data_IF_174979697351
#
_entry.id   IF_174979697351
#
_cell.length_a   1.000
_cell.length_b   1.000
_cell.length_c   1.000
_cell.angle_alpha   90.00
_cell.angle_beta   90.00
_cell.angle_gamma   90.00
#
_symmetry.space_group_name_H-M   'P 1'
#
loop_
_entity.id
_entity.type
_entity.pdbx_description
1 polymer ?
#
# COMPACT_ATOMS: atom_id res chain seq x y z
N UNK A 1 3.32 -28.75 11.26
CA UNK A 1 2.50 -29.49 10.62
C UNK A 1 1.96 -28.35 9.44
N UNK A 2 1.53 -27.57 9.46
CA UNK A 2 0.87 -26.23 8.95
C UNK A 2 2.00 -25.39 7.95
N UNK A 3 3.30 -25.37 8.85
CA UNK A 3 4.39 -24.98 7.70
C UNK A 3 4.84 -25.74 6.47
N UNK A 4 4.46 -27.02 6.65
CA UNK A 4 5.12 -28.26 5.37
C UNK A 4 4.25 -28.02 4.76
N UNK A 5 3.01 -28.21 4.74
CA UNK A 5 1.77 -27.62 4.17
C UNK A 5 1.82 -26.25 2.82
N UNK A 6 2.11 -25.29 3.64
CA UNK A 6 2.67 -24.24 3.03
C UNK A 6 3.18 -24.22 1.93
N UNK A 7 4.65 -25.30 2.01
CA UNK A 7 5.64 -25.41 0.83
C UNK A 7 5.00 -26.22 0.16
N UNK A 8 4.11 -26.92 0.27
CA UNK A 8 3.46 -28.11 -0.60
C UNK A 8 2.60 -28.01 -1.73
N UNK A 9 2.05 -26.30 -1.26
CA UNK A 9 1.08 -25.97 -2.80
C UNK A 9 -0.48 -25.83 -2.10
N UNK A 10 -0.40 -26.54 -1.44
CA UNK A 10 -1.76 -26.94 -0.69
C UNK A 10 -2.46 -25.76 0.44
N UNK A 11 -2.11 -25.00 -0.32
CA UNK A 11 -2.64 -23.91 1.16
C UNK A 11 -3.84 -23.91 1.56
N UNK A 12 -4.74 -24.10 0.48
CA UNK A 12 -6.54 -24.06 1.01
C UNK A 12 -6.78 -25.26 1.85
N UNK A 13 -6.38 -26.44 2.05
CA UNK A 13 -6.41 -27.77 3.01
C UNK A 13 -5.73 -27.19 4.18
N UNK A 14 -4.53 -26.35 4.32
CA UNK A 14 -4.31 -26.00 5.09
C UNK A 14 -4.97 -25.20 5.79
N UNK A 15 -5.60 -23.96 5.35
CA UNK A 15 -6.03 -23.49 5.73
C UNK A 15 -7.78 -24.14 6.63
N UNK A 16 -8.53 -24.97 6.11
CA UNK A 16 -9.35 -26.18 6.24
C UNK A 16 -8.79 -26.45 7.57
N UNK A 17 -7.83 -26.90 7.89
CA UNK A 17 -7.50 -27.87 8.89
C UNK A 17 -7.07 -26.79 9.99
N UNK A 18 -6.57 -25.59 9.98
CA UNK A 18 -6.55 -24.33 10.64
C UNK A 18 -7.81 -24.21 11.47
N UNK A 19 -8.61 -24.04 10.39
CA UNK A 19 -10.10 -23.12 10.76
C UNK A 19 -10.60 -24.69 11.53
N UNK A 20 -11.02 -26.20 11.32
CA UNK A 20 -11.87 -27.05 10.74
C UNK A 20 -11.34 -27.53 12.17
N UNK A 21 -9.77 -27.89 12.66
CA UNK A 21 -9.28 -28.78 13.78
C UNK A 21 -8.70 -28.01 14.92
N UNK A 22 -8.50 -26.99 14.44
CA UNK A 22 -7.80 -26.12 15.47
C UNK A 22 -8.69 -25.10 16.35
N UNK A 23 -9.79 -24.64 15.59
CA UNK A 23 -10.15 -23.44 16.11
C UNK A 23 -9.61 -22.31 16.08
N UNK A 24 -8.85 -22.60 15.62
CA UNK A 24 -7.42 -20.98 16.15
C UNK A 24 -7.41 -20.17 14.72
N UNK A 25 -8.46 -18.70 15.33
CA UNK A 25 -9.12 -17.61 14.57
C UNK A 25 -7.69 -16.85 13.83
N UNK A 26 -6.95 -16.82 15.02
CA UNK A 26 -5.60 -16.05 15.00
C UNK A 26 -4.84 -16.47 14.16
N UNK A 27 -4.53 -17.62 14.60
CA UNK A 27 -3.58 -18.37 13.51
C UNK A 27 -4.08 -18.40 12.14
N UNK A 28 -5.36 -18.73 11.78
CA UNK A 28 -6.00 -18.50 9.99
C UNK A 28 -5.76 -17.51 9.70
N UNK A 29 -5.76 -16.38 10.25
CA UNK A 29 -5.41 -15.14 9.84
C UNK A 29 -4.15 -14.80 9.50
N UNK A 30 -3.10 -15.20 10.52
CA UNK A 30 -2.02 -15.01 10.71
C UNK A 30 -1.54 -15.68 9.04
N UNK A 31 -2.10 -16.75 8.70
CA UNK A 31 -1.59 -17.91 7.61
C UNK A 31 -1.93 -16.93 6.36
N UNK A 32 -3.31 -16.23 6.30
CA UNK A 32 -3.60 -15.77 5.48
C UNK A 32 -2.86 -14.47 4.64
N UNK A 33 -2.66 -13.78 5.90
CA UNK A 33 -1.91 -12.51 6.15
C UNK A 33 -0.01 -12.71 5.42
N UNK A 34 0.44 -14.35 5.70
CA UNK A 34 1.40 -14.43 5.65
C UNK A 34 1.82 -14.95 3.56
N UNK A 35 0.52 -15.58 3.15
CA UNK A 35 0.51 -15.89 1.61
C UNK A 35 0.07 -14.84 0.66
N UNK A 36 -0.67 -13.74 1.66
CA UNK A 36 -1.51 -12.58 0.43
C UNK A 36 -2.14 -12.74 -0.38
N UNK A 37 -2.74 -13.94 -0.18
CA UNK A 37 -3.65 -14.60 -1.19
C UNK A 37 -5.27 -14.28 -1.47
N UNK A 38 -5.46 -13.41 -2.05
CA UNK A 38 -7.53 -13.13 -2.02
C UNK A 38 -8.50 -14.34 -2.02
N UNK A 39 -7.84 -15.11 -2.69
CA UNK A 39 -8.59 -16.72 -2.66
C UNK A 39 -8.59 -17.40 -1.38
N UNK A 40 -7.41 -17.44 -0.35
CA UNK A 40 -7.50 -17.73 0.99
C UNK A 40 -8.21 -16.76 1.39
N UNK A 41 -8.52 -15.54 1.56
CA UNK A 41 -9.23 -14.78 2.51
C UNK A 41 -10.78 -14.99 2.14
N UNK A 42 -11.38 -14.90 0.85
CA UNK A 42 -12.42 -15.72 0.25
C UNK A 42 -12.78 -17.30 1.18
N UNK A 43 -12.07 -18.07 0.87
CA UNK A 43 -12.19 -19.35 1.45
C UNK A 43 -12.58 -19.10 2.98
N UNK A 44 -11.85 -18.32 3.85
CA UNK A 44 -12.02 -17.88 5.13
C UNK A 44 -13.13 -17.28 5.51
N UNK A 45 -13.31 -16.55 4.86
CA UNK A 45 -14.70 -15.52 5.16
C UNK A 45 -15.86 -16.50 5.06
N UNK A 46 -15.95 -17.47 3.72
CA UNK A 46 -17.07 -18.47 3.04
C UNK A 46 -17.46 -18.80 4.53
N UNK A 47 -16.23 -19.97 5.50
CA UNK A 47 -15.95 -20.60 6.62
C UNK A 47 -16.58 -19.96 7.87
N UNK A 48 -16.28 -18.38 7.84
CA UNK A 48 -16.28 -17.69 9.02
C UNK A 48 -18.00 -17.31 9.16
N UNK A 49 -18.49 -16.97 8.28
CA UNK A 49 -19.81 -16.56 7.94
C UNK A 49 -21.03 -17.39 8.57
N UNK A 50 -20.57 -19.01 8.51
CA UNK A 50 -21.59 -20.45 9.32
C UNK A 50 -21.56 -19.85 10.69
N UNK A 51 -20.41 -18.75 11.41
CA UNK A 51 -20.58 -18.88 13.05
C UNK A 51 -20.46 -17.64 13.22
N UNK A 52 -21.18 -16.68 14.02
CA UNK A 52 -21.23 -15.45 14.53
C UNK A 52 -20.50 -14.83 15.12
N UNK A 53 -20.14 -15.21 16.30
CA UNK A 53 -18.74 -14.98 16.93
C UNK A 53 -17.14 -14.91 15.91
N UNK A 54 -17.44 -15.79 14.87
CA UNK A 54 -16.33 -15.34 14.04
C UNK A 54 -16.12 -14.42 13.48
N UNK A 55 -17.40 -13.81 12.53
CA UNK A 55 -17.67 -13.16 11.94
C UNK A 55 -17.48 -11.81 12.80
N UNK A 56 -17.80 -11.43 14.24
CA UNK A 56 -17.45 -10.64 15.26
C UNK A 56 -15.94 -9.92 15.24
N UNK A 57 -15.41 -11.38 15.15
CA UNK A 57 -13.93 -11.23 15.07
C UNK A 57 -12.69 -10.90 14.05
N UNK A 58 -13.26 -11.55 13.12
CA UNK A 58 -13.00 -11.31 11.69
C UNK A 58 -13.04 -9.86 11.49
N UNK A 59 -14.05 -9.32 11.77
CA UNK A 59 -14.61 -7.20 11.63
C UNK A 59 -13.92 -6.82 12.16
N UNK A 60 -13.23 -7.04 13.65
CA UNK A 60 -12.17 -6.27 13.97
C UNK A 60 -10.81 -6.25 13.81
N UNK A 61 -10.47 -7.43 13.32
CA UNK A 61 -9.19 -7.91 12.98
C UNK A 61 -8.77 -7.43 11.45
N UNK A 62 -9.55 -7.75 10.20
CA UNK A 62 -9.00 -7.58 8.87
C UNK A 62 -9.04 -5.81 8.36
N UNK A 63 -9.42 -5.15 9.67
CA UNK A 63 -9.03 -3.07 9.09
C UNK A 63 -8.10 -3.37 8.26
N UNK A 64 -7.58 -3.78 8.01
CA UNK A 64 -5.70 -3.09 7.55
C UNK A 64 -5.64 -4.08 6.30
N UNK A 65 -6.38 -5.29 5.63
CA UNK A 65 -5.75 -6.04 4.80
C UNK A 65 -7.22 -6.61 4.05
N UNK A 66 -8.38 -6.64 3.97
CA UNK A 66 -9.20 -7.13 3.13
C UNK A 66 -10.51 -5.96 3.44
N UNK A 67 -10.95 -5.69 2.44
CA UNK A 67 -11.92 -4.71 2.02
C UNK A 67 -13.58 -5.40 3.07
N UNK A 68 -13.95 -3.99 3.81
CA UNK A 68 -15.08 -4.47 4.56
C UNK A 68 -16.03 -4.79 3.69
N UNK A 69 -15.91 -4.16 2.63
CA UNK A 69 -17.39 -4.44 1.78
C UNK A 69 -17.54 -6.29 1.29
N UNK A 70 -16.30 -6.86 1.17
CA UNK A 70 -16.38 -8.40 0.70
C UNK A 70 -16.99 -9.33 1.58
N UNK A 71 -16.87 -8.39 2.89
CA UNK A 71 -17.11 -9.71 4.14
C UNK A 71 -18.57 -9.30 4.44
N UNK A 72 -19.30 -7.76 4.23
CA UNK A 72 -20.58 -7.15 4.69
C UNK A 72 -21.42 -7.83 3.23
N UNK A 73 -21.33 -8.16 2.36
CA UNK A 73 -21.67 -8.66 0.71
C UNK A 73 -22.07 -9.92 1.85
N UNK A 74 -21.38 -10.80 1.74
CA UNK A 74 -21.60 -12.32 2.20
C UNK A 74 -22.48 -12.68 3.81
N UNK A 75 -22.06 -11.84 4.73
CA UNK A 75 -23.16 -12.00 5.52
C UNK A 75 -24.50 -12.03 5.09
N UNK A 76 -25.32 -13.38 5.33
CA UNK A 76 -26.56 -13.24 5.67
C UNK A 76 -27.58 -12.85 6.70
N UNK A 77 -28.89 -11.98 5.78
CA UNK A 77 -29.72 -11.01 6.22
C UNK A 77 -29.91 -11.46 8.05
N UNK A 78 -30.13 -12.75 8.13
CA UNK A 78 -30.78 -13.42 9.88
C UNK A 78 -29.90 -14.15 10.58
N UNK A 79 -28.47 -13.36 10.11
CA UNK A 79 -27.52 -13.51 11.52
C UNK A 79 -27.27 -12.78 12.57
N UNK A 80 -28.11 -13.56 13.36
CA UNK A 80 -27.90 -12.18 15.07
C UNK A 80 -26.13 -11.88 15.25
N UNK A 81 -25.60 -11.41 14.87
CA UNK A 81 -24.05 -10.61 15.24
C UNK A 81 -24.18 -9.66 16.20
N UNK A 82 -23.70 -9.91 17.61
CA UNK A 82 -23.66 -9.21 18.28
C UNK A 82 -22.45 -8.39 18.50
N UNK A 83 -23.00 -7.16 18.65
CA UNK A 83 -22.14 -6.18 18.43
C UNK A 83 -21.25 -5.61 16.85
N UNK A 84 -22.17 -6.40 15.92
CA UNK A 84 -21.54 -5.53 14.70
C UNK A 84 -21.51 -4.40 14.85
N UNK A 85 -22.53 -3.42 14.96
CA UNK A 85 -22.60 -2.25 14.88
C UNK A 85 -21.87 -1.46 15.43
N UNK A 86 -20.82 -1.95 16.25
CA UNK A 86 -19.81 -1.23 17.34
C UNK A 86 -18.64 -1.58 16.65
N UNK A 87 -18.47 -3.01 15.80
CA UNK A 87 -17.09 -3.05 15.34
C UNK A 87 -17.05 -2.50 14.04
N UNK A 88 -17.99 -2.28 12.70
CA UNK A 88 -17.95 -1.88 11.30
C UNK A 88 -17.91 -0.38 11.78
N UNK A 89 -18.74 0.27 12.91
CA UNK A 89 -18.06 1.87 13.48
C UNK A 89 -16.66 1.67 14.02
N UNK A 90 -16.89 1.35 14.00
CA UNK A 90 -14.76 1.24 14.86
C UNK A 90 -14.01 1.17 13.57
N UNK A 91 -14.51 -0.20 12.46
CA UNK A 91 -13.40 -0.55 11.29
C UNK A 91 -13.77 0.97 10.22
N UNK A 92 -14.72 1.47 9.34
CA UNK A 92 -15.19 2.36 9.31
C UNK A 92 -14.28 3.75 9.57
N UNK A 93 -14.70 4.06 10.80
CA UNK A 93 -13.38 5.35 11.22
C UNK A 93 -11.97 5.06 11.18
N UNK A 94 -11.38 3.54 11.41
CA UNK A 94 -9.87 3.00 10.97
C UNK A 94 -9.49 3.34 9.31
N UNK A 95 -10.65 2.94 8.64
CA UNK A 95 -10.32 3.33 7.57
C UNK A 95 -10.22 4.30 6.94
N UNK A 96 -11.66 5.17 7.55
CA UNK A 96 -11.44 6.41 6.99
C UNK A 96 -9.98 7.46 7.14
N UNK A 97 -9.74 6.90 8.09
CA UNK A 97 -8.86 7.89 8.90
C UNK A 97 -7.01 7.44 8.48
N UNK A 98 -7.14 6.09 7.28
CA UNK A 98 -6.80 5.72 6.69
C UNK A 98 -6.25 6.09 5.77
N UNK A 99 -7.42 6.09 4.80
CA UNK A 99 -7.61 7.18 3.77
C UNK A 99 -7.37 8.87 3.99
N UNK A 100 -7.85 9.06 5.04
CA UNK A 100 -7.37 10.67 5.23
C UNK A 100 -5.83 10.70 5.35
N UNK A 101 -4.86 9.93 5.72
CA UNK A 101 -3.53 9.66 5.89
C UNK A 101 -2.76 9.40 4.59
N UNK A 102 -3.45 8.06 3.75
CA UNK A 102 -3.29 8.47 2.45
C UNK A 102 -3.24 9.60 1.40
N UNK A 103 -3.94 10.50 1.68
CA UNK A 103 -4.64 11.56 1.20
C UNK A 103 -3.57 12.95 1.32
N UNK A 104 -3.52 12.96 3.04
CA UNK A 104 -2.28 13.88 3.06
C UNK A 104 -1.03 14.01 2.42
N UNK A 105 -0.72 12.25 2.41
CA UNK A 105 0.64 11.73 1.57
C UNK A 105 0.60 12.04 0.71
N UNK A 106 -0.41 11.88 -0.05
CA UNK A 106 -0.33 11.70 -1.85
C UNK A 106 -0.48 13.55 -1.99
N UNK A 107 -1.17 14.33 -1.36
CA UNK A 107 -0.61 15.87 -1.94
C UNK A 107 0.49 16.40 -1.42
N UNK A 108 0.83 16.05 -0.32
CA UNK A 108 3.00 16.44 0.00
C UNK A 108 3.45 16.42 -0.57
N UNK A 109 3.44 14.48 -1.79
CA UNK A 109 4.35 13.87 -2.61
C UNK A 109 3.70 15.35 -3.57
N UNK A 110 2.89 15.44 -3.97
CA UNK A 110 2.29 15.98 -5.67
C UNK A 110 2.82 17.19 -5.37
N UNK A 111 2.86 17.97 -4.17
CA UNK A 111 3.60 19.34 -4.13
C UNK A 111 5.13 19.83 -4.30
N UNK A 112 6.00 17.98 -3.51
CA UNK A 112 7.10 17.99 -3.67
C UNK A 112 7.69 17.72 -5.34
N UNK A 113 6.85 16.87 -5.71
CA UNK A 113 6.95 16.57 -7.06
C UNK A 113 7.15 17.76 -8.19
N UNK A 114 6.46 18.71 -7.94
CA UNK A 114 5.92 19.66 -8.43
C UNK A 114 7.56 21.03 -8.24
N UNK A 115 7.18 20.68 -7.02
CA UNK A 115 8.27 21.89 -6.51
C UNK A 115 9.86 21.58 -6.77
N UNK A 116 10.28 20.34 -6.72
CA UNK A 116 11.48 19.85 -7.19
C UNK A 116 11.30 19.68 -8.76
N UNK A 117 10.78 19.69 -10.02
CA UNK A 117 10.47 19.83 -11.14
C UNK A 117 10.68 21.57 -11.24
N UNK A 118 9.69 22.35 -10.65
CA UNK A 118 9.92 23.77 -10.80
C UNK A 118 11.48 24.09 -10.77
N UNK A 119 12.29 23.74 -9.51
CA UNK A 119 13.91 23.79 -9.35
C UNK A 119 14.75 23.35 -10.29
N UNK A 120 14.26 22.38 -10.79
CA UNK A 120 15.22 21.64 -11.75
C UNK A 120 14.83 22.49 -13.49
N UNK A 121 13.84 22.93 -13.69
CA UNK A 121 13.43 23.59 -14.99
C UNK A 121 14.15 24.99 -14.27
N UNK A 122 14.26 25.36 -13.49
CA UNK A 122 15.16 26.97 -13.22
C UNK A 122 15.58 27.23 -13.19
N UNK A 123 16.88 25.48 -12.40
CA UNK A 123 18.28 25.50 -12.76
C UNK A 123 18.82 25.33 -14.19
N UNK A 124 18.00 24.68 -14.63
CA UNK A 124 18.74 24.50 -16.28
C UNK A 124 18.51 25.54 -17.65
N UNK A 125 17.63 26.69 -17.37
CA UNK A 125 17.35 28.03 -17.56
C UNK A 125 18.20 28.68 -16.83
N UNK A 126 18.67 28.80 -16.16
CA UNK A 126 19.45 29.94 -15.47
C UNK A 126 20.67 29.60 -16.40
N UNK A 127 20.73 31.39 -16.92
CA UNK A 127 22.83 31.21 -17.27
C UNK A 127 23.76 31.18 -16.87
N UNK A 128 24.55 30.42 -16.99
CA UNK A 128 25.87 30.13 -16.51
C UNK A 128 26.87 30.99 -16.91
N UNK A 129 27.16 31.37 -15.89
CA UNK A 129 28.14 32.68 -16.14
C UNK A 129 29.93 31.46 -16.28
N UNK A 130 30.33 31.97 -17.81
CA UNK A 130 31.38 31.05 -18.23
C UNK A 130 32.78 31.89 -18.05
N UNK A 131 33.80 31.54 -17.52
CA UNK A 131 34.83 31.71 -17.92
C UNK A 131 35.88 31.58 -18.95
N UNK A 132 36.82 32.62 -19.60
CA UNK A 132 37.52 32.04 -20.85
C UNK A 132 37.78 30.79 -20.71
N UNK A 133 38.37 29.95 -19.19
CA UNK A 133 39.13 28.68 -19.03
C UNK A 133 38.00 27.83 -18.78
N UNK A 134 36.95 27.74 -18.81
CA UNK A 134 35.73 26.57 -18.68
C UNK A 134 35.70 26.12 -19.91
N UNK A 135 36.40 24.18 -19.56
CA UNK A 135 36.32 23.48 -20.08
C UNK A 135 34.53 22.49 -19.86
N UNK A 136 34.22 21.56 -21.51
CA UNK A 136 32.86 21.00 -20.98
C UNK A 136 33.54 19.63 -19.97
N UNK A 137 32.30 19.46 -19.22
CA UNK A 137 32.74 18.63 -18.48
C UNK A 137 32.43 16.78 -18.96
N UNK A 138 31.75 16.70 -20.26
CA UNK A 138 31.43 15.72 -21.15
C UNK A 138 32.40 15.22 -22.70
N UNK A 139 32.55 16.73 -23.11
CA UNK A 139 33.63 16.63 -23.74
C UNK A 139 34.50 17.13 -24.08
N UNK A 140 34.85 17.79 -22.67
CA UNK A 140 36.69 18.26 -22.52
C UNK A 140 36.90 19.68 -23.47
N UNK A 141 36.45 20.00 -24.10
CA UNK A 141 36.07 20.92 -25.57
C UNK A 141 36.14 22.63 -24.59
N UNK A 142 36.52 22.89 -25.60
CA UNK A 142 36.52 25.21 -24.26
C UNK A 142 35.21 25.22 -24.73
N UNK A 143 34.31 25.92 -24.01
CA UNK A 143 33.18 26.44 -24.12
C UNK A 143 33.44 27.99 -24.63
N UNK A 144 34.46 29.02 -24.67
CA UNK A 144 34.83 29.96 -25.36
C UNK A 144 35.94 29.96 -26.49
N UNK A 145 35.51 30.31 -27.49
CA UNK A 145 36.79 30.90 -28.57
C UNK A 145 36.94 31.89 -28.37
N UNK A 146 38.64 32.96 -27.90
CA UNK A 146 38.67 33.82 -27.72
C UNK A 146 37.91 35.06 -28.68
N UNK A 147 37.56 35.92 -28.05
CA UNK A 147 36.81 37.01 -28.93
C UNK A 147 36.19 38.12 -27.95
N UNK A 148 35.44 38.63 -26.88
CA UNK A 148 35.00 39.09 -26.33
C UNK A 148 34.82 38.77 -24.82
N UNK A 149 34.84 39.56 -23.76
CA UNK A 149 35.00 39.51 -22.05
C UNK A 149 33.50 38.97 -21.23
N UNK A 150 32.56 38.97 -22.21
CA UNK A 150 31.42 37.89 -21.34
C UNK A 150 30.36 37.72 -22.41
N UNK A 151 30.21 36.36 -22.63
CA UNK A 151 29.00 35.51 -22.85
C UNK A 151 28.11 35.17 -21.14
N UNK A 152 26.99 35.47 -21.52
CA UNK A 152 25.93 34.98 -20.82
C UNK A 152 25.09 33.99 -21.69
N UNK A 153 25.82 32.50 -21.55
CA UNK A 153 24.73 31.47 -22.23
C UNK A 153 23.75 30.94 -21.53
N UNK A 154 22.73 31.54 -22.45
CA UNK A 154 21.19 30.73 -21.95
C UNK A 154 21.02 29.34 -22.82
N UNK A 155 20.78 28.57 -22.04
CA UNK A 155 20.11 27.62 -22.38
C UNK A 155 18.67 26.92 -22.24
#
# INVERSE_FOLDING_TARGET
MVYLLGRIGDTKEALALIVDELKDMQHAVAFCQEHDDSDLWEDLIDRCVTEPEFVTFLLQSIGSYVDPTMLILKIKKDTQIPGLKNSLVKMLNQYNLQVSVQEGCKKILVSDYFNLQKKLVNVHQRGLAVMEDLVCACCTRKIVERGMDWYIIYF
#
